data_IF_259574034840
#
_entry.id   IF_259574034840
#
_cell.length_a   1.000
_cell.length_b   1.000
_cell.length_c   1.000
_cell.angle_alpha   90.00
_cell.angle_beta   90.00
_cell.angle_gamma   90.00
#
_symmetry.space_group_name_H-M   'P 1'
#
loop_
_entity.id
_entity.type
_entity.pdbx_description
1 polymer ?
#
# COMPACT_ATOMS: atom_id res chain seq x y z
N UNK A 1 2.38 -3.19 27.75
CA UNK A 1 1.37 -5.24 27.63
C UNK A 1 2.49 -5.35 26.43
N UNK A 2 3.16 -6.69 26.61
CA UNK A 2 3.56 -7.42 25.77
C UNK A 2 2.46 -7.56 24.21
N UNK A 3 2.18 -7.33 23.11
CA UNK A 3 1.73 -7.57 22.09
C UNK A 3 1.64 -9.59 22.05
N UNK A 4 0.38 -9.48 22.15
CA UNK A 4 0.54 -11.33 21.77
C UNK A 4 0.32 -11.32 20.23
N UNK A 5 0.96 -12.58 20.14
CA UNK A 5 0.67 -12.80 18.48
C UNK A 5 -1.24 -12.76 18.16
N UNK A 6 -1.19 -12.00 17.10
CA UNK A 6 -2.60 -12.77 16.36
C UNK A 6 -2.20 -13.90 15.29
N UNK A 7 -3.58 -14.49 15.37
CA UNK A 7 -3.92 -15.70 13.98
C UNK A 7 -4.40 -14.76 12.93
N UNK A 8 -3.62 -14.52 12.07
CA UNK A 8 -4.64 -14.20 10.81
C UNK A 8 -5.29 -15.39 9.87
N UNK A 9 -6.30 -15.18 10.36
CA UNK A 9 -7.78 -16.27 9.41
C UNK A 9 -8.16 -15.34 8.53
N UNK A 10 -9.48 -15.90 8.14
CA UNK A 10 -10.44 -15.50 7.00
C UNK A 10 -10.73 -13.91 7.59
N UNK A 11 -11.46 -14.16 8.56
CA UNK A 11 -12.32 -12.65 9.67
C UNK A 11 -10.87 -11.76 9.23
N UNK A 12 -10.01 -11.60 10.23
CA UNK A 12 -8.90 -10.71 10.20
C UNK A 12 -8.14 -10.35 8.90
N UNK A 13 -8.08 -10.93 7.51
CA UNK A 13 -8.12 -10.48 6.75
C UNK A 13 -8.91 -9.99 5.73
N UNK A 14 -10.07 -10.24 5.93
CA UNK A 14 -11.43 -9.08 5.48
C UNK A 14 -10.72 -7.91 6.42
N UNK A 15 -11.17 -8.05 7.04
CA UNK A 15 -10.48 -6.85 8.38
C UNK A 15 -9.46 -6.14 7.72
N UNK A 16 -8.19 -6.53 7.68
CA UNK A 16 -6.87 -6.11 7.18
C UNK A 16 -7.42 -5.40 5.30
N UNK A 17 -8.13 -6.29 4.55
CA UNK A 17 -7.95 -5.38 3.30
C UNK A 17 -9.53 -4.25 3.36
N UNK A 18 -10.46 -4.33 4.05
CA UNK A 18 -11.17 -3.30 4.16
C UNK A 18 -10.80 -1.94 4.78
N UNK A 19 -10.08 -2.03 6.38
CA UNK A 19 -9.35 -1.32 6.70
C UNK A 19 -7.74 -0.83 6.23
N UNK A 20 -7.09 -1.72 5.40
CA UNK A 20 -6.19 -1.37 4.21
C UNK A 20 -6.56 -0.38 3.33
N UNK A 21 -7.42 -0.92 2.78
CA UNK A 21 -7.63 0.16 1.28
C UNK A 21 -7.84 1.46 1.91
N UNK A 22 -9.30 1.81 3.46
CA UNK A 22 -9.01 2.85 3.83
C UNK A 22 -7.68 3.92 3.94
N UNK A 23 -6.96 3.02 4.54
CA UNK A 23 -5.50 3.15 4.79
C UNK A 23 -4.81 3.87 3.92
N UNK A 24 -5.28 2.81 2.48
CA UNK A 24 -4.47 2.87 1.31
C UNK A 24 -4.16 4.73 0.85
N UNK A 25 -5.90 5.50 1.06
CA UNK A 25 -6.03 6.57 0.46
C UNK A 25 -6.07 6.83 -1.17
N UNK A 26 -6.55 5.37 -1.53
CA UNK A 26 -6.68 5.47 -3.24
C UNK A 26 -6.18 4.80 -3.94
N UNK A 27 -4.80 4.05 -3.54
CA UNK A 27 -4.07 3.06 -4.14
C UNK A 27 -4.16 1.65 -3.30
N UNK A 28 -3.19 1.09 -3.27
CA UNK A 28 -2.34 -0.39 -2.39
C UNK A 28 -3.45 -1.59 -3.77
N UNK A 29 -3.55 -1.61 -5.20
CA UNK A 29 -3.95 -2.93 -5.59
C UNK A 29 -5.40 -2.80 -5.65
N UNK A 30 -5.86 -4.11 -5.62
CA UNK A 30 -6.81 -4.41 -6.35
C UNK A 30 -8.28 -5.45 -5.48
N UNK A 31 -9.11 -5.54 -4.85
CA UNK A 31 -10.03 -6.17 -4.33
C UNK A 31 -9.65 -8.01 -4.46
N UNK A 32 -9.71 -8.13 -6.06
CA UNK A 32 -10.12 -9.63 -6.29
C UNK A 32 -8.45 -9.78 -6.05
N UNK A 33 -7.91 -9.53 -6.50
CA UNK A 33 -6.21 -10.44 -5.62
C UNK A 33 -6.07 -10.13 -4.42
N UNK A 34 -6.59 -9.24 -4.09
CA UNK A 34 -6.38 -9.60 -1.82
C UNK A 34 -7.27 -10.62 -1.67
N UNK A 35 -8.73 -10.70 -2.09
CA UNK A 35 -9.62 -12.74 -2.17
C UNK A 35 -8.80 -13.23 -2.75
N UNK A 36 -8.01 -13.60 -3.68
CA UNK A 36 -7.49 -14.38 -4.37
C UNK A 36 -6.46 -14.77 -3.18
N UNK A 37 -5.50 -14.22 -2.63
CA UNK A 37 -4.58 -14.12 -1.61
C UNK A 37 -5.16 -14.68 -0.59
N UNK A 38 -6.74 -14.52 0.40
CA UNK A 38 -7.52 -15.34 1.32
C UNK A 38 -7.64 -16.01 1.11
N UNK A 39 -8.23 -16.54 0.05
CA UNK A 39 -8.56 -17.83 -0.34
C UNK A 39 -7.42 -19.13 -0.60
N UNK A 40 -6.11 -18.84 -0.97
CA UNK A 40 -5.07 -19.05 -1.14
C UNK A 40 -4.37 -19.53 0.44
N UNK A 41 -4.70 -18.62 1.13
CA UNK A 41 -4.03 -18.77 2.72
C UNK A 41 -4.70 -19.77 3.64
N UNK A 42 -5.99 -19.98 3.16
CA UNK A 42 -7.08 -20.73 4.01
C UNK A 42 -6.00 -22.40 3.44
N UNK A 43 -5.82 -22.38 2.88
CA UNK A 43 -5.37 -24.05 1.87
C UNK A 43 -3.34 -24.24 3.25
N UNK A 44 -2.88 -22.96 3.38
CA UNK A 44 -2.11 -22.95 3.70
C UNK A 44 -1.47 -22.92 5.56
N UNK A 45 -0.62 -23.40 6.15
CA UNK A 45 -0.46 -23.16 7.64
C UNK A 45 -1.22 -22.57 8.53
N UNK A 46 -0.94 -22.42 9.65
CA UNK A 46 -1.30 -21.24 10.34
C UNK A 46 -0.53 -19.82 10.40
N UNK A 47 -1.06 -18.72 10.07
CA UNK A 47 -0.15 -17.79 10.04
C UNK A 47 -0.25 -17.11 11.36
N UNK A 48 0.39 -16.16 11.99
CA UNK A 48 0.52 -15.40 13.33
C UNK A 48 1.15 -14.02 12.54
N UNK A 49 0.33 -13.10 12.62
CA UNK A 49 1.14 -11.86 12.86
C UNK A 49 1.93 -11.33 14.13
N UNK A 50 3.34 -11.03 14.38
CA UNK A 50 4.42 -11.06 15.10
C UNK A 50 4.69 -9.86 15.35
N UNK A 51 3.92 -9.38 16.58
CA UNK A 51 5.27 -8.26 16.90
C UNK A 51 6.60 -7.85 16.66
N UNK A 52 6.81 -6.61 16.05
CA UNK A 52 8.53 -6.26 15.72
C UNK A 52 9.45 -6.74 16.71
N UNK A 53 9.02 -6.26 18.14
CA UNK A 53 9.57 -6.55 19.42
C UNK A 53 10.05 -8.46 19.77
N UNK A 54 9.13 -9.15 19.14
CA UNK A 54 10.12 -10.66 18.61
C UNK A 54 10.87 -11.07 18.46
N UNK A 55 10.90 -9.97 16.76
CA UNK A 55 12.11 -10.31 16.20
C UNK A 55 13.28 -10.02 16.76
N UNK A 56 14.53 -10.69 16.79
CA UNK A 56 15.83 -10.13 16.72
C UNK A 56 16.37 -9.14 15.97
N UNK A 57 16.58 -7.93 16.78
CA UNK A 57 17.09 -6.27 16.02
C UNK A 57 18.26 -6.97 14.74
N UNK A 58 18.71 -7.74 15.34
CA UNK A 58 19.76 -8.07 13.78
C UNK A 58 19.42 -8.44 13.33
N UNK A 59 18.37 -9.53 13.00
CA UNK A 59 17.75 -9.95 12.17
C UNK A 59 17.17 -9.72 10.77
N UNK A 60 17.22 -10.53 9.73
CA UNK A 60 17.10 -9.96 8.50
C UNK A 60 15.69 -9.70 7.86
N UNK A 61 14.82 -8.77 7.90
CA UNK A 61 13.88 -8.30 7.60
C UNK A 61 13.79 -8.38 5.67
N UNK A 62 12.44 -9.16 5.32
CA UNK A 62 12.56 -8.33 4.04
C UNK A 62 10.91 -7.95 3.63
N UNK A 63 10.80 -6.80 2.99
CA UNK A 63 9.79 -6.27 2.73
C UNK A 63 9.06 -7.41 0.92
N UNK A 64 8.00 -7.29 1.62
CA UNK A 64 7.29 -7.57 -0.42
C UNK A 64 6.08 -6.90 -0.89
N UNK A 65 6.18 -6.56 -2.41
CA UNK A 65 5.17 -5.45 -2.45
C UNK A 65 5.20 -6.06 -3.80
N UNK A 66 4.28 -5.18 -4.62
CA UNK A 66 3.52 -4.78 -5.98
C UNK A 66 3.99 -3.87 -6.61
N UNK A 67 4.08 -4.15 -7.87
CA UNK A 67 4.70 -3.30 -8.72
C UNK A 67 3.88 -3.54 -10.37
N UNK A 68 3.15 -2.06 -10.35
CA UNK A 68 2.12 -2.02 -11.60
C UNK A 68 1.53 -0.79 -11.83
N UNK A 69 0.28 -0.75 -12.83
CA UNK A 69 -0.82 0.53 -12.79
C UNK A 69 -1.75 -0.20 -12.67
N UNK A 70 -2.47 -0.07 -11.63
CA UNK A 70 -3.79 0.05 -11.13
C UNK A 70 -4.70 -0.57 -12.50
N UNK A 71 -4.63 0.76 -13.14
CA UNK A 71 -5.21 0.29 -14.59
C UNK A 71 -5.16 -0.26 -15.50
N UNK A 72 -3.80 -1.32 -15.59
CA UNK A 72 -3.09 -2.08 -16.55
C UNK A 72 -4.09 -3.16 -16.86
N UNK A 73 -4.94 -3.59 -17.96
CA UNK A 73 -5.83 -4.27 -18.52
C UNK A 73 -5.65 -6.10 -18.90
N UNK A 74 -4.12 -6.69 -18.89
CA UNK A 74 -3.09 -7.44 -19.27
C UNK A 74 -2.65 -8.00 -17.70
N UNK A 75 -3.08 -7.26 -16.52
CA UNK A 75 -2.48 -7.80 -15.02
C UNK A 75 -2.91 -9.28 -15.09
N UNK A 76 -1.76 -10.39 -14.77
CA UNK A 76 -1.34 -11.13 -14.36
C UNK A 76 -0.91 -11.84 -13.22
N UNK A 77 -0.74 -11.98 -12.31
CA UNK A 77 0.13 -12.56 -11.23
C UNK A 77 -0.93 -13.24 -10.01
N UNK A 78 0.00 -14.39 -9.71
CA UNK A 78 -0.91 -15.54 -8.48
C UNK A 78 0.28 -15.52 -7.78
N UNK A 79 -0.62 -16.27 -6.30
CA UNK A 79 -0.09 -16.26 -4.97
C UNK A 79 1.16 -17.44 -5.20
N UNK A 80 1.67 -17.63 -6.29
CA UNK A 80 3.36 -18.68 -6.23
C UNK A 80 3.97 -17.89 -6.69
N UNK A 81 3.28 -17.16 -7.46
CA UNK A 81 4.26 -15.78 -8.80
C UNK A 81 5.06 -15.02 -7.52
N UNK A 82 4.50 -14.82 -6.58
CA UNK A 82 4.91 -14.27 -5.15
C UNK A 82 5.42 -14.55 -4.13
N UNK A 83 5.05 -15.98 -3.93
CA UNK A 83 5.98 -16.82 -3.02
C UNK A 83 7.51 -16.67 -3.68
N UNK A 84 7.35 -16.76 -5.27
CA UNK A 84 8.63 -17.23 -5.65
C UNK A 84 9.36 -15.74 -5.97
N UNK A 85 8.90 -14.77 -5.43
CA UNK A 85 10.16 -13.76 -5.46
C UNK A 85 10.45 -13.81 -4.03
N UNK A 86 10.01 -14.50 -2.86
CA UNK A 86 10.89 -14.65 -2.06
C UNK A 86 12.12 -15.51 -2.35
N UNK A 87 11.52 -16.50 -2.23
CA UNK A 87 12.65 -17.80 -2.89
C UNK A 87 13.56 -17.22 -3.76
N UNK A 88 13.41 -16.50 -4.80
CA UNK A 88 14.41 -16.06 -5.57
C UNK A 88 15.69 -15.54 -4.66
N UNK A 89 14.85 -14.32 -4.08
CA UNK A 89 15.62 -13.41 -2.76
C UNK A 89 16.73 -14.21 -2.15
N UNK A 90 15.79 -15.65 -1.10
CA UNK A 90 16.61 -16.47 -0.51
C UNK A 90 17.60 -17.28 -1.13
N UNK A 91 17.76 -17.47 -2.58
CA UNK A 91 18.68 -18.32 -3.69
C UNK A 91 19.84 -17.14 -3.86
N UNK A 92 19.35 -16.19 -3.88
CA UNK A 92 20.40 -14.75 -4.36
C UNK A 92 20.97 -13.97 -3.83
N UNK A 93 20.40 -13.52 -2.46
CA UNK A 93 20.85 -12.26 -1.77
C UNK A 93 22.15 -12.82 -0.73
N UNK A 94 22.77 -13.88 -0.83
CA UNK A 94 24.47 -13.86 -0.25
C UNK A 94 24.27 -13.53 0.71
N UNK A 95 23.46 -13.14 2.01
CA UNK A 95 23.36 -12.52 2.81
C UNK A 95 23.49 -13.57 4.78
N UNK A 96 22.65 -12.78 5.60
CA UNK A 96 22.20 -13.78 6.23
C UNK A 96 20.88 -14.34 6.38
N UNK A 97 20.12 -15.45 7.29
CA UNK A 97 19.35 -16.07 6.83
C UNK A 97 18.33 -14.88 7.18
N UNK A 98 17.37 -14.82 5.90
CA UNK A 98 15.86 -14.26 6.23
C UNK A 98 15.30 -15.36 7.43
N UNK A 99 14.93 -13.89 8.47
CA UNK A 99 13.97 -14.20 9.45
C UNK A 99 12.75 -13.79 9.58
N UNK A 100 12.42 -12.84 8.41
CA UNK A 100 10.88 -12.46 9.00
C UNK A 100 10.80 -11.87 7.37
N UNK A 101 9.29 -12.05 6.94
CA UNK A 101 8.55 -10.95 6.18
C UNK A 101 7.39 -9.95 6.54
N UNK A 102 8.00 -9.17 5.65
CA UNK A 102 7.19 -7.51 6.06
C UNK A 102 6.18 -7.16 5.01
N UNK A 103 4.88 -6.42 5.02
CA UNK A 103 4.55 -5.68 3.88
C UNK A 103 4.51 -4.42 3.49
N UNK A 104 5.05 -4.10 2.60
CA UNK A 104 4.87 -2.61 2.15
C UNK A 104 4.11 -1.68 2.37
N UNK A 105 2.74 -1.97 2.41
CA UNK A 105 2.07 -0.52 2.19
C UNK A 105 0.54 -1.18 2.88
N UNK A 106 -0.34 -0.33 3.09
CA UNK A 106 -1.60 -0.37 3.10
C UNK A 106 -2.38 -0.10 1.84
N UNK A 107 -3.56 -1.47 1.54
CA UNK A 107 -4.49 -0.95 0.29
C UNK A 107 -5.35 -2.46 0.18
N UNK A 108 -5.83 -2.55 -0.73
CA UNK A 108 -6.94 -4.08 -0.51
C UNK A 108 -6.06 -5.15 -0.81
N UNK A 109 -5.01 -5.37 -1.22
CA UNK A 109 -4.22 -6.46 -2.11
C UNK A 109 -2.81 -6.34 -0.93
N UNK A 110 -2.57 -4.88 -0.68
CA UNK A 110 -1.11 -4.58 -0.34
C UNK A 110 -1.34 -4.98 1.32
N UNK A 111 -2.00 -5.02 1.55
CA UNK A 111 -2.17 -5.56 3.27
C UNK A 111 -2.10 -6.86 3.42
N UNK A 112 -2.26 -7.75 2.49
CA UNK A 112 -2.35 -8.81 3.06
C UNK A 112 -1.06 -9.34 1.79
N UNK A 113 -0.75 -8.87 0.88
CA UNK A 113 0.53 -9.38 0.66
C UNK A 113 1.75 -9.35 1.68
N UNK A 114 2.24 -10.67 1.01
CA UNK A 114 3.09 -11.20 2.46
C UNK A 114 2.94 -12.26 3.14
N UNK A 115 1.62 -12.13 3.34
CA UNK A 115 0.82 -13.39 4.44
C UNK A 115 0.84 -14.64 3.53
N UNK A 116 0.54 -14.67 1.93
CA UNK A 116 1.12 -16.34 1.68
C UNK A 116 2.57 -16.51 1.25
N UNK A 117 3.66 -15.53 1.65
CA UNK A 117 4.57 -16.06 0.89
C UNK A 117 5.24 -16.52 2.76
N UNK A 118 4.78 -15.28 3.51
CA UNK A 118 5.53 -16.18 5.17
C UNK A 118 5.05 -17.31 5.70
N UNK A 119 3.40 -17.96 5.40
CA UNK A 119 2.59 -18.81 5.46
C UNK A 119 3.78 -20.07 4.46
N UNK A 120 3.92 -20.01 3.41
CA UNK A 120 4.42 -20.92 3.00
C UNK A 120 5.39 -21.89 2.73
N UNK A 121 6.57 -20.37 3.39
CA UNK A 121 7.89 -20.42 3.54
C UNK A 121 8.48 -20.78 4.83
N UNK A 122 7.43 -21.17 6.24
CA UNK A 122 7.14 -20.97 7.39
C UNK A 122 7.56 -19.69 8.48
N UNK A 123 7.88 -18.45 7.79
CA UNK A 123 8.54 -16.74 8.03
C UNK A 123 7.62 -16.43 9.03
N UNK A 124 7.89 -15.77 10.02
CA UNK A 124 6.83 -15.21 11.01
C UNK A 124 6.65 -13.74 9.90
N UNK A 125 5.29 -13.13 9.82
CA UNK A 125 4.88 -12.38 9.15
C UNK A 125 5.01 -11.02 10.64
N UNK A 126 5.67 -10.23 9.88
CA UNK A 126 5.92 -9.04 11.08
C UNK A 126 4.88 -7.63 11.10
N UNK A 127 4.59 -7.48 12.00
CA UNK A 127 3.42 -6.18 12.25
C UNK A 127 4.24 -4.93 12.28
N UNK A 128 4.36 -4.91 10.69
CA UNK A 128 5.57 -3.62 10.11
C UNK A 128 5.17 -3.29 8.66
N UNK A 129 5.64 -2.87 8.42
CA UNK A 129 5.20 -2.22 6.63
C UNK A 129 6.24 -0.83 6.78
N UNK A 130 6.48 -1.05 4.98
CA UNK A 130 7.69 -0.02 5.10
C UNK A 130 7.16 1.23 5.01
N UNK A 131 5.51 1.45 4.02
CA UNK A 131 5.32 2.99 4.32
C UNK A 131 4.06 3.16 5.54
N UNK A 132 3.40 2.29 5.52
CA UNK A 132 1.80 2.62 6.25
C UNK A 132 0.43 2.66 5.31
N UNK A 133 1.48 3.71 4.14
CA UNK A 133 -0.29 3.69 3.18
C UNK A 133 0.04 3.60 1.72
N UNK A 134 -0.28 3.11 0.93
CA UNK A 134 -0.08 3.56 -0.25
C UNK A 134 0.78 4.38 -1.25
N UNK A 135 1.73 4.31 -1.88
CA UNK A 135 2.75 5.28 -2.07
C UNK A 135 2.99 5.00 -3.97
N UNK A 136 3.16 6.25 -4.59
CA UNK A 136 3.51 5.81 -6.22
C UNK A 136 4.53 5.19 -6.68
N UNK A 137 6.28 5.61 -5.88
CA UNK A 137 6.85 5.21 -6.13
C UNK A 137 7.92 4.45 -5.50
N UNK A 138 8.57 3.26 -5.85
CA UNK A 138 9.49 2.59 -5.31
C UNK A 138 10.05 3.18 -4.13
N UNK A 139 10.68 3.95 -4.26
CA UNK A 139 11.45 5.27 -3.46
C UNK A 139 10.90 5.55 -2.25
N UNK A 140 9.67 5.40 -1.87
CA UNK A 140 8.53 6.21 -1.32
C UNK A 140 8.36 5.10 -0.01
N UNK A 141 8.61 3.98 -0.88
CA UNK A 141 8.57 2.50 0.06
C UNK A 141 9.95 1.84 0.51
N UNK A 142 11.12 3.30 0.50
CA UNK A 142 12.22 2.40 0.80
C UNK A 142 12.69 2.27 2.22
N UNK A 143 11.94 3.08 2.94
CA UNK A 143 12.14 3.24 4.48
C UNK A 143 13.59 4.01 4.63
N UNK A 144 13.49 5.06 3.82
CA UNK A 144 14.99 6.03 3.95
C UNK A 144 16.33 4.91 3.27
N UNK A 145 15.97 4.24 2.87
CA UNK A 145 17.00 3.22 2.36
C UNK A 145 18.12 4.37 0.90
N UNK A 146 16.90 5.02 0.49
CA UNK A 146 17.71 5.60 -0.35
C UNK A 146 18.60 6.87 -0.27
N UNK A 147 18.54 7.21 0.91
CA UNK A 147 19.53 8.21 1.64
C UNK A 147 20.25 7.63 2.63
N UNK A 148 20.71 6.06 2.85
CA UNK A 148 21.57 5.43 3.32
C UNK A 148 22.59 5.45 2.72
N UNK A 149 24.29 5.73 2.88
CA UNK A 149 25.64 5.87 2.06
C UNK A 149 25.49 4.84 2.24
N UNK A 150 25.86 4.05 0.39
CA UNK A 150 26.53 2.85 0.02
C UNK A 150 25.80 1.70 0.39
N UNK A 151 24.05 1.80 0.69
CA UNK A 151 23.03 0.79 0.83
C UNK A 151 23.09 0.51 -0.71
N UNK A 152 23.05 -1.35 -0.74
CA UNK A 152 23.03 -1.78 -2.12
C UNK A 152 21.73 -2.70 -1.73
N UNK A 153 20.50 -2.56 -2.33
CA UNK A 153 19.34 -3.23 -2.54
C UNK A 153 19.49 -4.58 -3.28
N UNK A 154 18.90 -5.82 -3.03
CA UNK A 154 18.67 -7.02 -3.85
C UNK A 154 17.18 -6.67 -3.88
N UNK A 155 16.38 -6.75 -5.17
CA UNK A 155 15.28 -6.46 -5.66
C UNK A 155 15.17 -7.93 -6.47
N UNK A 156 13.89 -8.62 -6.16
CA UNK A 156 13.40 -10.00 -6.95
C UNK A 156 12.15 -9.45 -7.79
N UNK A 157 11.16 -10.13 -8.87
CA UNK A 157 10.19 -10.12 -9.18
C UNK A 157 9.85 -11.38 -9.63
N UNK A 158 8.45 -11.33 -10.10
CA UNK A 158 8.11 -12.22 -11.16
C UNK A 158 6.23 -12.06 -11.06
N UNK A 159 5.91 -12.58 -12.22
CA UNK A 159 5.01 -12.68 -12.82
C UNK A 159 4.36 -12.30 -14.15
N UNK A 160 3.29 -12.22 -14.80
CA UNK A 160 2.95 -12.28 -16.20
C UNK A 160 2.05 -13.68 -16.60
N UNK A 161 1.75 -12.97 -17.96
CA UNK A 161 1.19 -14.40 -18.23
C UNK A 161 2.15 -15.49 -18.81
N UNK A 162 2.50 -17.26 -18.49
CA UNK A 162 2.79 -17.78 -19.35
C UNK A 162 2.38 -18.11 -20.25
N UNK A 163 1.00 -18.03 -20.55
CA UNK A 163 0.27 -18.61 -22.22
C UNK A 163 0.45 -17.50 -22.42
N UNK A 164 0.55 -16.40 -22.52
CA UNK A 164 1.02 -15.13 -23.54
C UNK A 164 2.30 -14.83 -24.12
N UNK A 165 3.18 -15.60 -23.48
CA UNK A 165 4.80 -15.18 -23.37
C UNK A 165 5.06 -14.40 -22.37
N UNK A 166 4.20 -13.77 -21.78
CA UNK A 166 4.19 -12.58 -20.88
C UNK A 166 5.46 -12.89 -19.02
N UNK A 167 5.40 -14.56 -18.79
CA UNK A 167 6.35 -14.30 -17.83
C UNK A 167 7.22 -14.07 -18.06
N UNK A 168 7.73 -13.71 -16.55
CA UNK A 168 9.01 -12.92 -15.85
C UNK A 168 9.43 -13.33 -14.43
N UNK A 169 10.47 -13.40 -14.68
CA UNK A 169 11.67 -13.27 -13.28
C UNK A 169 12.92 -12.68 -13.57
N UNK A 170 12.86 -11.48 -12.21
CA UNK A 170 14.23 -10.98 -12.02
C UNK A 170 15.21 -11.18 -10.75
N UNK A 171 16.30 -10.94 -10.89
CA UNK A 171 17.00 -10.59 -9.63
C UNK A 171 18.15 -9.41 -10.02
N UNK A 172 17.55 -8.43 -9.20
CA UNK A 172 18.46 -7.22 -9.65
C UNK A 172 19.23 -6.92 -8.31
N UNK A 173 20.64 -6.20 -8.83
CA UNK A 173 21.55 -5.66 -7.40
C UNK A 173 21.49 -4.54 -7.96
N UNK A 174 21.39 -3.26 -6.78
CA UNK A 174 22.15 -1.78 -7.11
C UNK A 174 21.41 -0.71 -6.37
N UNK A 175 21.51 0.22 -6.62
CA UNK A 175 21.19 1.27 -5.68
C UNK A 175 19.21 1.14 -5.86
N UNK A 176 18.63 1.31 -4.82
CA UNK A 176 16.83 1.77 -4.84
C UNK A 176 16.69 2.25 -6.22
N UNK A 177 17.12 3.36 -6.32
CA UNK A 177 16.57 4.13 -7.73
C UNK A 177 17.17 2.87 -9.16
N UNK A 178 17.68 2.86 -9.02
CA UNK A 178 18.25 1.50 -10.18
C UNK A 178 17.37 0.48 -10.43
N UNK A 179 17.29 -0.10 -9.27
CA UNK A 179 16.64 -1.72 -9.11
C UNK A 179 15.05 -1.45 -9.33
N UNK A 180 14.55 -0.19 -8.68
CA UNK A 180 13.23 0.40 -8.90
C UNK A 180 12.50 0.47 -10.07
N UNK A 181 13.49 1.14 -10.88
CA UNK A 181 13.56 1.07 -12.64
C UNK A 181 13.10 -0.20 -13.03
N UNK A 182 14.17 -0.86 -12.85
CA UNK A 182 14.33 -2.23 -13.42
C UNK A 182 13.15 -3.09 -12.75
N UNK A 183 12.91 -2.99 -12.31
CA UNK A 183 11.67 -4.06 -12.02
C UNK A 183 10.75 -3.30 -12.26
N UNK A 184 10.18 -2.13 -12.26
CA UNK A 184 8.58 -0.98 -13.17
C UNK A 184 9.17 -1.89 -14.57
N UNK A 185 10.23 -1.99 -15.50
CA UNK A 185 10.13 -2.17 -17.06
C UNK A 185 9.24 -3.92 -16.55
N UNK A 186 10.01 -4.45 -15.76
CA UNK A 186 10.23 -5.99 -15.92
C UNK A 186 8.10 -5.81 -15.54
N UNK A 187 7.49 -5.18 -14.49
CA UNK A 187 6.16 -5.10 -14.44
C UNK A 187 5.57 -4.63 -15.59
N UNK A 188 5.95 -3.92 -16.25
CA UNK A 188 5.70 -3.34 -18.13
C UNK A 188 5.44 -4.40 -19.06
N UNK A 189 6.42 -5.59 -18.61
CA UNK A 189 6.82 -6.83 -20.06
C UNK A 189 6.05 -7.66 -19.18
N UNK A 190 5.42 -8.00 -17.88
CA UNK A 190 4.54 -8.93 -17.58
C UNK A 190 3.17 -8.79 -17.60
N UNK A 191 2.44 -7.68 -18.46
CA UNK A 191 1.32 -7.45 -18.92
C UNK A 191 0.80 -6.73 -17.51
N UNK A 192 1.73 -5.41 -17.00
CA UNK A 192 1.19 -4.20 -15.86
C UNK A 192 1.58 -4.47 -14.45
N UNK A 193 1.27 -5.80 -13.94
CA UNK A 193 2.13 -6.30 -12.43
C UNK A 193 2.79 -7.13 -12.40
N UNK A 194 3.49 -6.97 -11.40
CA UNK A 194 4.78 -8.18 -10.88
C UNK A 194 4.68 -8.40 -9.14
N UNK A 195 5.22 -8.97 -8.91
CA UNK A 195 5.63 -9.19 -7.06
C UNK A 195 6.54 -8.92 -7.02
N UNK A 196 6.69 -8.70 -6.03
CA UNK A 196 8.40 -8.07 -5.67
C UNK A 196 9.05 -8.43 -4.22
N UNK A 197 9.83 -9.26 -4.16
CA UNK A 197 10.74 -8.91 -2.90
C UNK A 197 11.96 -8.16 -2.86
N UNK A 198 11.66 -7.29 -2.05
CA UNK A 198 13.38 -6.17 -1.81
C UNK A 198 13.29 -5.40 -0.59
N UNK A 199 14.79 -4.93 -0.57
CA UNK A 199 15.02 -3.81 0.96
C UNK A 199 15.38 -4.56 1.90
N UNK A 200 16.06 -5.81 1.99
CA UNK A 200 16.18 -6.50 2.98
C UNK A 200 17.21 -5.51 4.36
N UNK A 201 16.29 -5.30 5.81
CA UNK A 201 17.31 -4.36 6.86
C UNK A 201 17.31 -5.79 7.98
N UNK A 202 17.46 -5.08 8.84
CA UNK A 202 17.46 -5.46 10.43
C UNK A 202 16.07 -5.07 10.61
N UNK A 203 15.72 -5.97 11.68
CA UNK A 203 14.57 -5.45 12.23
C UNK A 203 14.73 -4.06 13.54
N UNK A 204 15.64 -3.95 13.38
CA UNK A 204 16.27 -3.18 14.76
C UNK A 204 16.15 -1.12 13.35
N UNK A 205 16.55 -1.60 12.19
CA UNK A 205 16.61 -0.63 11.19
C UNK A 205 14.60 -0.42 10.92
N UNK A 206 14.00 -1.62 10.56
CA UNK A 206 12.27 -1.15 10.57
C UNK A 206 11.88 -0.80 12.07
N UNK A 207 12.24 -0.86 12.72
CA UNK A 207 12.05 -0.11 14.07
C UNK A 207 11.91 1.33 14.15
N UNK A 208 12.96 2.04 13.52
CA UNK A 208 13.17 3.47 13.66
C UNK A 208 12.92 4.07 11.98
N UNK A 209 12.43 2.84 10.86
CA UNK A 209 12.20 3.93 9.69
C UNK A 209 11.17 2.92 9.37
N UNK A 210 10.47 2.40 9.20
CA UNK A 210 9.07 1.37 9.41
C UNK A 210 7.77 2.03 9.59
N UNK A 211 6.65 1.65 8.79
CA UNK A 211 5.48 1.92 10.07
C UNK A 211 4.59 0.78 10.82
N UNK A 212 5.49 0.64 12.29
CA UNK A 212 5.28 -0.49 13.33
C UNK A 212 4.05 -0.17 13.62
N UNK A 213 3.39 -1.27 13.43
CA UNK A 213 1.85 -1.72 13.91
C UNK A 213 0.78 -1.20 12.85
N UNK A 214 1.42 -1.13 11.85
CA UNK A 214 0.19 -0.58 10.45
C UNK A 214 -0.42 -2.09 9.83
N UNK A 215 -0.10 -3.37 10.08
CA UNK A 215 -1.31 -4.46 9.66
C UNK A 215 -2.53 -4.09 11.10
N UNK A 216 -1.91 -4.11 12.05
CA UNK A 216 -2.88 -4.05 13.47
C UNK A 216 -4.06 -2.93 13.23
N UNK A 217 -3.29 -2.09 12.78
CA UNK A 217 -4.34 -0.28 12.45
C UNK A 217 -5.25 -0.70 11.35
N UNK A 218 -4.49 -1.06 10.67
CA UNK A 218 -5.51 -1.95 8.88
C UNK A 218 -6.33 -2.90 9.54
N UNK A 219 -6.30 -3.62 10.53
CA UNK A 219 -7.20 -4.84 11.35
C UNK A 219 -8.56 -3.88 12.41
N UNK A 220 -7.97 -3.08 12.75
CA UNK A 220 -8.85 -2.28 13.81
C UNK A 220 -9.74 -1.54 13.38
N UNK A 221 -9.07 -1.04 12.06
CA UNK A 221 -10.02 -0.15 11.61
C UNK A 221 -11.51 -0.56 10.52
N UNK A 222 -10.60 -1.73 9.50
CA UNK A 222 -11.75 -2.87 8.88
C UNK A 222 -12.60 -3.53 10.29
N UNK A 223 -12.46 -3.54 11.30
CA UNK A 223 -13.33 -4.18 12.16
C UNK A 223 -14.21 -3.15 12.60
N UNK A 224 -14.18 -1.71 12.92
CA UNK A 224 -14.81 -0.60 13.36
C UNK A 224 -15.61 -0.86 12.03
N UNK A 225 -14.61 -0.94 11.00
CA UNK A 225 -15.64 0.17 9.85
C UNK A 225 -16.86 -1.25 9.39
N UNK A 226 -16.68 -2.21 9.40
CA UNK A 226 -17.48 -3.54 9.10
C UNK A 226 -18.58 -3.37 9.88
N UNK A 227 -18.07 -3.37 11.31
CA UNK A 227 -19.62 -2.60 11.96
C UNK A 227 -20.65 -1.63 11.96
N UNK A 228 -19.81 -0.55 11.79
CA UNK A 228 -20.29 0.67 10.98
C UNK A 228 -21.70 0.04 9.72
N UNK A 229 -21.18 -0.44 9.05
CA UNK A 229 -21.44 -1.09 7.46
C UNK A 229 -22.99 -2.08 7.93
N UNK A 230 -22.94 -2.64 9.14
CA UNK A 230 -23.90 -3.52 9.26
C UNK A 230 -25.30 -2.31 9.69
N UNK A 231 -25.03 -1.39 10.06
CA UNK A 231 -26.18 0.08 10.05
C UNK A 231 -26.43 0.66 8.90
N UNK A 232 -25.59 1.65 8.77
CA UNK A 232 -25.76 2.13 7.20
C UNK A 232 -23.71 2.44 6.10
N UNK A 233 -24.09 2.81 5.57
CA UNK A 233 -22.76 3.35 4.59
C UNK A 233 -22.23 4.41 5.11
N UNK A 234 -22.80 5.58 5.35
CA UNK A 234 -22.60 6.67 6.50
C UNK A 234 -22.25 6.07 7.76
N UNK A 235 -22.88 5.62 8.97
CA UNK A 235 -22.43 5.01 9.83
C UNK A 235 -20.73 4.18 9.88
N UNK A 236 -20.69 3.64 8.68
CA UNK A 236 -19.26 2.84 8.43
C UNK A 236 -18.50 3.64 7.99
N UNK A 237 -18.71 5.24 7.58
CA UNK A 237 -17.57 6.36 7.21
C UNK A 237 -17.52 7.10 8.53
N UNK A 238 -18.27 7.63 9.07
CA UNK A 238 -18.35 7.94 10.55
C UNK A 238 -17.36 7.64 11.48
N UNK A 239 -17.45 6.13 11.94
CA UNK A 239 -17.24 5.24 12.69
C UNK A 239 -15.50 5.21 12.09
N UNK A 240 -14.97 5.01 11.00
CA UNK A 240 -13.59 5.37 10.29
C UNK A 240 -13.33 6.71 10.99
N UNK A 241 -13.93 7.52 10.71
CA UNK A 241 -13.75 8.99 10.51
C UNK A 241 -13.33 9.13 12.27
N UNK A 242 -13.98 8.50 13.28
CA UNK A 242 -13.74 8.66 14.28
C UNK A 242 -12.54 8.09 14.96
N UNK A 243 -12.17 6.87 14.88
CA UNK A 243 -11.22 5.95 14.60
C UNK A 243 -9.97 6.31 14.42
N UNK A 244 -9.81 7.10 13.25
CA UNK A 244 -8.81 8.07 12.85
C UNK A 244 -8.52 9.11 13.32
N UNK A 245 -9.51 9.81 14.27
CA UNK A 245 -9.31 11.02 14.90
C UNK A 245 -9.48 12.25 13.55
N UNK A 246 -10.29 11.91 12.20
CA UNK A 246 -10.50 12.56 11.03
C UNK A 246 -11.73 13.08 10.69
N UNK A 247 -12.51 13.19 10.03
CA UNK A 247 -13.57 14.08 9.59
C UNK A 247 -14.00 13.42 8.43
N UNK A 248 -15.28 13.04 7.99
CA UNK A 248 -16.15 13.00 6.79
C UNK A 248 -16.18 14.73 6.47
N UNK A 249 -15.48 15.16 5.10
CA UNK A 249 -15.69 16.06 4.53
C UNK A 249 -16.55 16.70 3.47
N UNK A 250 -17.51 15.76 2.85
CA UNK A 250 -18.26 16.04 1.98
C UNK A 250 -19.02 14.45 1.58
N UNK A 251 -20.27 14.87 1.00
CA UNK A 251 -20.84 14.06 0.91
C UNK A 251 -21.57 14.22 -0.48
N UNK A 252 -21.45 13.77 -2.28
CA UNK A 252 -21.83 14.65 -3.21
C UNK A 252 -21.33 13.33 -4.19
N UNK A 253 -21.82 13.93 -5.53
CA UNK A 253 -21.92 13.26 -7.00
C UNK A 253 -20.54 13.44 -7.35
N UNK A 254 -19.75 12.42 -7.73
CA UNK A 254 -18.05 12.59 -8.49
C UNK A 254 -18.97 13.50 -9.97
N UNK A 255 -18.30 15.13 -9.76
CA UNK A 255 -18.78 16.10 -11.34
C UNK A 255 -18.37 15.86 -12.31
N UNK A 256 -16.35 15.63 -11.99
CA UNK A 256 -15.04 15.80 -12.87
C UNK A 256 -15.11 14.21 -12.52
N UNK A 257 -14.07 13.45 -13.55
CA UNK A 257 -13.05 12.64 -13.23
C UNK A 257 -12.64 12.46 -14.13
N UNK A 258 -10.89 12.83 -14.36
CA UNK A 258 -9.78 12.61 -15.13
C UNK A 258 -9.37 11.80 -14.79
N UNK A 259 -8.22 10.56 -15.76
CA UNK A 259 -7.08 9.85 -15.37
C UNK A 259 -6.23 9.69 -16.75
N UNK A 260 -5.20 9.59 -16.34
CA UNK A 260 -4.84 9.59 -17.54
C UNK A 260 -3.20 8.66 -17.46
N UNK A 261 -2.87 7.53 -17.95
CA UNK A 261 -1.89 7.12 -18.05
C UNK A 261 -0.75 7.56 -18.09
N UNK A 262 0.63 7.84 -17.37
CA UNK A 262 1.88 7.96 -17.80
C UNK A 262 2.72 7.55 -16.63
N UNK A 263 3.93 7.19 -17.49
CA UNK A 263 5.41 6.29 -17.22
C UNK A 263 5.07 5.42 -16.57
N UNK A 264 3.68 4.80 -16.55
CA UNK A 264 3.22 3.14 -16.13
C UNK A 264 2.54 3.45 -14.33
N UNK A 265 2.49 4.91 -14.11
CA UNK A 265 1.74 5.31 -12.98
C UNK A 265 0.05 6.06 -13.32
N UNK A 266 -1.34 5.99 -12.57
CA UNK A 266 -2.58 6.52 -12.84
C UNK A 266 -2.31 8.00 -12.38
N UNK A 267 -2.33 9.37 -13.44
CA UNK A 267 -2.73 10.84 -12.80
C UNK A 267 -3.76 11.33 -13.44
N UNK A 268 -4.30 11.65 -12.48
CA UNK A 268 -5.88 12.54 -12.07
C UNK A 268 -6.30 13.19 -11.44
N UNK A 269 -7.30 13.97 -11.58
CA UNK A 269 -8.57 14.40 -10.43
C UNK A 269 -9.85 13.81 -10.55
N UNK A 270 -10.43 14.35 -9.46
CA UNK A 270 -11.46 13.87 -8.78
C UNK A 270 -12.61 15.48 -8.74
N UNK A 271 -13.45 15.58 -8.89
CA UNK A 271 -13.98 16.56 -8.43
C UNK A 271 -15.52 16.39 -7.60
N UNK A 272 -16.10 16.34 -6.44
CA UNK A 272 -16.98 15.93 -5.72
C UNK A 272 -17.56 17.25 -4.62
N UNK A 273 -18.43 17.49 -5.17
CA UNK A 273 -19.80 18.78 -4.20
C UNK A 273 -18.67 20.04 -4.40
N UNK A 274 -18.12 20.14 -5.35
CA UNK A 274 -16.82 21.46 -5.74
C UNK A 274 -15.80 21.47 -5.22
N UNK A 275 -15.56 19.89 -4.23
CA UNK A 275 -14.13 19.63 -4.17
C UNK A 275 -13.48 19.08 -4.62
N UNK A 276 -11.76 19.30 -4.94
CA UNK A 276 -10.64 19.14 -6.03
C UNK A 276 -10.35 18.51 -5.37
N UNK A 277 -9.70 16.71 -5.82
CA UNK A 277 -9.08 15.77 -5.27
C UNK A 277 -7.81 15.43 -6.22
N UNK A 278 -6.62 15.76 -5.89
CA UNK A 278 -5.65 15.44 -7.18
C UNK A 278 -5.65 14.01 -6.57
N UNK A 279 -4.87 12.85 -8.16
CA UNK A 279 -3.85 11.46 -7.29
C UNK A 279 -2.66 11.35 -8.63
N UNK A 280 -1.73 10.44 -7.63
CA UNK A 280 -0.65 9.89 -8.41
C UNK A 280 -0.62 8.58 -8.07
N UNK A 281 -1.85 7.63 -8.67
CA UNK A 281 -2.10 6.02 -8.10
C UNK A 281 -3.07 6.41 -7.22
N UNK A 282 -2.79 6.93 -5.86
CA UNK A 282 -2.62 7.67 -4.73
C UNK A 282 -3.39 8.90 -4.62
N UNK A 283 -4.61 9.43 -3.65
CA UNK A 283 -4.62 10.66 -3.29
C UNK A 283 -3.56 11.56 -3.05
N UNK A 284 -3.32 12.66 -3.70
CA UNK A 284 -2.15 13.66 -3.36
C UNK A 284 -2.72 15.02 -2.36
N UNK A 285 -3.31 15.72 -2.77
CA UNK A 285 -4.18 16.81 -2.44
C UNK A 285 -5.57 16.98 -2.38
N UNK A 286 -6.31 17.33 -1.86
CA UNK A 286 -7.77 17.85 -1.08
C UNK A 286 -8.20 19.32 -1.29
N UNK A 287 -8.51 19.81 -2.28
CA UNK A 287 -8.55 21.39 -2.02
C UNK A 287 -10.28 21.55 -2.39
N UNK A 288 -10.87 22.36 -0.85
CA UNK A 288 -12.33 23.36 -0.73
C UNK A 288 -12.42 24.15 -1.93
N UNK A 289 -13.75 24.38 -1.88
CA UNK A 289 -14.38 24.81 -3.47
C UNK A 289 -13.62 26.45 -3.59
N UNK A 290 -13.66 26.91 -2.26
CA UNK A 290 -13.10 28.30 -2.45
C UNK A 290 -11.32 28.38 -2.71
N UNK A 291 -10.47 27.33 -3.50
CA UNK A 291 -9.50 26.63 -3.38
C UNK A 291 -8.64 26.50 -2.05
N UNK A 292 -8.93 26.71 -1.09
CA UNK A 292 -8.25 26.53 0.22
C UNK A 292 -7.47 25.01 0.43
N UNK A 293 -6.41 24.97 0.36
CA UNK A 293 -6.18 23.23 0.89
C UNK A 293 -6.68 22.90 2.23
N UNK A 294 -6.87 21.17 1.95
CA UNK A 294 -7.52 20.48 3.46
C UNK A 294 -6.86 19.83 4.04
N UNK A 295 -6.03 18.77 2.96
CA UNK A 295 -5.44 17.70 3.31
C UNK A 295 -3.90 17.71 2.19
N UNK A 296 -2.83 17.40 2.07
CA UNK A 296 -1.64 17.01 1.50
C UNK A 296 -1.57 15.92 1.97
N UNK A 297 -0.93 14.54 0.64
CA UNK A 297 -0.17 13.66 1.08
C UNK A 297 0.77 13.73 1.88
N UNK A 298 1.64 13.32 3.09
CA UNK A 298 0.68 11.94 3.23
C UNK A 298 -0.29 12.20 4.41
N UNK A 299 -1.18 13.27 4.77
CA UNK A 299 -2.73 13.20 5.02
C UNK A 299 -3.73 11.78 4.43
N UNK A 300 -4.48 11.20 4.59
CA UNK A 300 -5.03 10.42 4.06
C UNK A 300 -6.46 11.42 3.24
N UNK A 301 -6.45 10.72 2.56
CA UNK A 301 -7.60 11.34 1.83
C UNK A 301 -8.31 10.31 0.92
N UNK A 302 -9.42 10.00 1.31
CA UNK A 302 -10.29 8.45 0.46
C UNK A 302 -11.71 8.74 0.20
N UNK A 303 -11.95 8.26 -0.80
CA UNK A 303 -13.23 7.91 -0.83
C UNK A 303 -14.03 7.01 -0.95
N UNK A 304 -15.34 6.84 -0.83
CA UNK A 304 -16.06 6.05 -0.54
C UNK A 304 -17.36 5.73 -1.06
N UNK A 305 -17.80 4.91 -1.53
CA UNK A 305 -19.24 4.66 -2.39
C UNK A 305 -20.19 5.09 -1.35
N UNK A 306 -20.73 5.92 -1.69
CA UNK A 306 -22.54 6.33 -0.61
C UNK A 306 -23.22 5.27 -0.17
N UNK A 307 -23.66 4.38 -1.84
CA UNK A 307 -24.86 3.41 -1.56
C UNK A 307 -24.63 2.29 -0.98
N UNK A 308 -23.17 2.19 -0.80
CA UNK A 308 -22.98 0.20 -0.78
C UNK A 308 -21.88 0.68 0.42
N UNK A 309 -20.99 1.63 1.04
CA UNK A 309 -20.07 1.96 1.79
C UNK A 309 -18.80 1.32 1.80
N UNK A 310 -18.82 0.71 -0.26
CA UNK A 310 -17.33 0.47 -0.20
C UNK A 310 -16.41 1.59 -0.23
N UNK A 311 -15.11 0.98 -0.11
CA UNK A 311 -13.48 2.09 -0.05
C UNK A 311 -13.47 1.71 -1.51
N UNK A 312 -13.25 3.01 -2.24
CA UNK A 312 -13.02 3.16 -4.01
C UNK A 312 -11.67 3.72 -3.88
N UNK A 313 -10.93 2.89 -4.81
CA UNK A 313 -9.05 3.17 -5.38
C UNK A 313 -9.51 4.47 -6.08
N UNK A 314 -8.88 5.11 -6.45
CA UNK A 314 -8.55 6.56 -7.55
C UNK A 314 -9.22 6.79 -8.99
N UNK A 315 -8.56 5.08 -9.55
CA UNK A 315 -9.27 4.48 -10.60
C UNK A 315 -10.34 3.52 -10.27
N UNK A 316 -11.04 3.57 -9.39
CA UNK A 316 -12.51 2.57 -9.92
C UNK A 316 -13.42 3.55 -9.22
N UNK A 317 -13.35 4.98 -9.55
CA UNK A 317 -14.37 6.01 -9.36
C UNK A 317 -15.35 6.23 -10.72
N UNK A 318 -16.12 6.82 -10.94
CA UNK A 318 -16.76 7.13 -11.91
C UNK A 318 -17.48 8.38 -11.89
N UNK A 319 -17.93 9.42 -12.86
CA UNK A 319 -18.35 10.61 -12.78
C UNK A 319 -20.20 10.15 -12.54
N UNK A 320 -20.82 11.02 -11.95
CA UNK A 320 -22.22 10.80 -11.39
C UNK A 320 -22.48 9.87 -10.01
N UNK A 321 -21.37 9.49 -9.52
CA UNK A 321 -21.22 7.85 -8.56
C UNK A 321 -21.49 8.93 -7.54
N UNK A 322 -22.34 8.73 -6.30
CA UNK A 322 -22.28 9.05 -5.26
C UNK A 322 -20.97 8.94 -3.93
N UNK A 323 -20.41 9.53 -3.67
CA UNK A 323 -19.42 9.58 -2.88
C UNK A 323 -19.18 10.33 -1.42
N UNK A 324 -18.93 9.34 -0.37
CA UNK A 324 -18.11 10.26 0.98
C UNK A 324 -16.34 10.56 0.71
N UNK A 325 -15.86 11.67 0.76
CA UNK A 325 -14.68 11.76 1.41
C UNK A 325 -14.41 12.06 2.47
N UNK A 326 -13.78 10.88 2.80
CA UNK A 326 -12.95 10.90 4.00
C UNK A 326 -11.42 12.00 4.44
N UNK A 327 -10.91 12.06 5.20
CA UNK A 327 -9.67 12.75 5.59
C UNK A 327 -9.25 12.43 7.06
N UNK A 328 -8.09 12.17 7.31
CA UNK A 328 -6.81 12.52 8.15
C UNK A 328 -5.91 13.08 8.07
N UNK A 329 -5.72 13.39 9.30
CA UNK A 329 -3.81 14.22 9.31
C UNK A 329 -2.91 13.20 9.63
N UNK A 330 -1.75 13.33 9.11
CA UNK A 330 -0.72 11.85 8.41
C UNK A 330 -0.31 11.51 10.13
N UNK A 331 -0.19 12.25 11.12
CA UNK A 331 -0.21 12.23 12.37
C UNK A 331 -0.82 10.96 13.33
N UNK A 332 -2.02 10.52 12.64
CA UNK A 332 -3.17 9.57 13.13
C UNK A 332 -2.79 8.40 12.24
N UNK A 333 -2.02 8.22 11.33
CA UNK A 333 -1.37 7.15 10.55
C UNK A 333 -0.30 6.27 10.92
N UNK A 334 0.08 4.86 11.27
CA UNK A 334 1.56 4.57 11.72
C UNK A 334 2.43 4.63 10.08
N UNK A 335 2.78 5.99 9.87
CA UNK A 335 3.97 5.62 8.60
C UNK A 335 5.09 6.00 9.01
N UNK A 336 6.03 5.59 7.61
CA UNK A 336 7.70 5.89 7.76
C UNK A 336 7.61 7.28 7.88
N UNK A 337 9.25 7.52 8.25
CA UNK A 337 9.41 8.76 7.78
C UNK A 337 9.54 9.31 6.56
N UNK A 338 9.77 8.37 5.46
CA UNK A 338 10.26 8.23 4.31
C UNK A 338 8.80 9.21 3.46
N UNK A 339 8.00 8.80 4.39
CA UNK A 339 6.61 9.74 3.77
C UNK A 339 6.93 11.15 3.84
N UNK A 340 7.59 11.90 4.63
CA UNK A 340 7.94 13.39 4.97
C UNK A 340 9.09 13.81 3.67
N UNK A 341 9.69 12.84 3.47
CA UNK A 341 10.83 13.04 2.76
C UNK A 341 10.56 14.36 1.22
N UNK A 342 11.17 15.31 1.77
CA UNK A 342 11.16 16.60 0.60
C UNK A 342 10.98 16.20 -0.58
N UNK A 343 12.65 15.85 -1.08
CA UNK A 343 12.65 15.64 -2.55
C UNK A 343 11.43 14.64 -3.49
N UNK A 344 11.40 13.54 -2.36
CA UNK A 344 9.77 12.57 -2.91
C UNK A 344 9.11 13.52 -2.85
N UNK A 345 8.71 14.39 -2.01
CA UNK A 345 7.34 15.60 -2.48
C UNK A 345 7.46 16.27 -3.48
N UNK A 346 8.89 17.15 -3.50
CA UNK A 346 8.54 17.95 -4.52
C UNK A 346 8.61 16.75 -6.65
N UNK A 347 8.90 15.71 -6.44
CA UNK A 347 8.56 14.81 -8.03
C UNK A 347 6.67 14.70 -7.81
N UNK A 348 6.38 14.60 -6.61
CA UNK A 348 4.91 14.34 -6.43
C UNK A 348 4.26 15.81 -6.93
N UNK A 349 4.70 16.85 -6.31
CA UNK A 349 4.09 17.89 -6.77
C UNK A 349 4.29 18.21 -8.42
N UNK A 350 5.60 18.36 -9.17
CA UNK A 350 5.90 18.11 -10.49
C UNK A 350 5.00 17.25 -11.04
N UNK A 351 4.69 16.08 -11.32
CA UNK A 351 3.47 15.39 -11.73
C UNK A 351 1.97 15.82 -11.49
N UNK A 352 1.28 16.27 -10.55
CA UNK A 352 0.35 16.52 -9.87
C UNK A 352 -0.30 17.88 -10.41
N UNK A 353 0.67 18.90 -10.56
CA UNK A 353 0.87 20.43 -10.79
C UNK A 353 0.54 21.22 -9.87
N UNK A 354 0.31 20.88 -8.63
CA UNK A 354 -0.17 21.54 -7.08
C UNK A 354 0.63 21.40 -6.00
N UNK A 355 1.09 22.53 -5.54
CA UNK A 355 1.70 23.10 -4.52
C UNK A 355 1.57 21.51 -3.19
N UNK A 356 2.50 20.90 -2.65
CA UNK A 356 2.80 19.92 -1.87
C UNK A 356 3.18 20.26 -0.87
N UNK A 357 4.82 21.27 -0.94
CA UNK A 357 5.62 21.27 0.28
C UNK A 357 5.02 22.59 1.22
N UNK A 358 4.62 23.53 0.61
CA UNK A 358 4.45 25.03 1.22
C UNK A 358 3.21 24.40 1.90
N UNK A 359 1.94 23.64 2.04
CA UNK A 359 0.78 23.48 2.79
C UNK A 359 1.16 22.47 4.17
N UNK A 360 2.52 21.39 3.64
CA UNK A 360 3.16 20.72 4.67
C UNK A 360 3.95 21.39 5.42
N UNK A 361 4.19 22.92 5.58
CA UNK A 361 5.34 23.56 5.86
C UNK A 361 6.84 22.96 5.84
N UNK A 362 6.95 22.27 4.33
CA UNK A 362 8.48 21.63 4.35
C UNK A 362 9.26 22.81 3.20
#
# INVERSE_FOLDING_TARGET
MKQEKRLLDRQAGRWAMLGGCLLGGGGGGSFAMGQMLLEKLESMPPLYLTPLEEIDPEATVLSVSLVGAPAAKEQFLTPEDMIRTVELFQRNAGGAPLAAVMTNENGWCATVNGWVQAAALGLPLVDAQCNGRAHPTGVMGSMNLHRLPGYVTTMTCAGGNPATGRYVEGVFRGTIDATARLVRAASVEAGGVVGVARNPVTAAYVRENGAVGGISQAIQLGQVYEQGLEVSPQKAVEAAAEFLHGRVLCRGAVEHYTLRGEGGFDVGTVTVDGHELTFWNEYMTLDVPDGSRVATFPDLIMTVDAATGRPLPSSDIREGQEVFVLTTHNRNLNLSPTMHDRELLTQAEEIIRRPMLEPLGL
#
